data_IF_239648790566
#
_entry.id   IF_239648790566
#
_cell.length_a   1.000
_cell.length_b   1.000
_cell.length_c   1.000
_cell.angle_alpha   90.00
_cell.angle_beta   90.00
_cell.angle_gamma   90.00
#
_symmetry.space_group_name_H-M   'P 1'
#
loop_
_entity.id
_entity.type
_entity.pdbx_description
1 polymer ?
#
# COMPACT_ATOMS: atom_id res chain seq x y z
N UNK A 1 5.46 -2.60 26.52
CA UNK A 1 4.04 -2.73 26.13
C UNK A 1 3.28 -0.97 25.61
N UNK A 2 2.92 -1.17 24.48
CA UNK A 2 2.38 0.25 23.98
C UNK A 2 1.03 0.40 24.41
N UNK A 3 0.57 1.38 24.59
CA UNK A 3 -0.77 1.25 25.66
C UNK A 3 -2.12 1.08 24.58
N UNK A 4 -3.22 0.36 24.54
CA UNK A 4 -4.28 -0.31 23.55
C UNK A 4 -4.98 0.85 23.21
N UNK A 5 -4.69 2.22 23.38
CA UNK A 5 -5.46 3.81 23.03
C UNK A 5 -4.40 4.19 21.85
N UNK A 6 -2.98 4.03 21.78
CA UNK A 6 -1.84 4.75 21.47
C UNK A 6 -1.84 3.78 20.00
N UNK A 7 -1.83 1.88 20.35
CA UNK A 7 -1.99 0.96 19.18
C UNK A 7 -3.57 1.62 18.22
N UNK A 8 -4.25 1.69 18.67
CA UNK A 8 -5.88 2.16 18.22
C UNK A 8 -5.78 3.49 17.41
N UNK A 9 -4.77 4.10 17.97
CA UNK A 9 -4.88 5.42 17.17
C UNK A 9 -3.54 5.20 15.92
N UNK A 10 -2.46 4.69 15.75
CA UNK A 10 -1.58 4.41 14.84
C UNK A 10 -2.85 3.49 13.76
N UNK A 11 -3.19 2.79 14.22
CA UNK A 11 -4.09 1.71 13.37
C UNK A 11 -5.18 2.70 12.41
N UNK A 12 -5.58 3.73 13.26
CA UNK A 12 -6.84 4.55 12.67
C UNK A 12 -5.87 5.35 11.56
N UNK A 13 -4.87 5.68 11.74
CA UNK A 13 -3.76 6.58 10.95
C UNK A 13 -3.39 6.18 9.71
N UNK A 14 -2.98 4.70 9.60
CA UNK A 14 -2.61 3.47 8.87
C UNK A 14 -3.43 3.63 7.64
N UNK A 15 -5.08 3.18 8.69
CA UNK A 15 -5.87 3.06 7.20
C UNK A 15 -6.57 4.12 6.51
N UNK A 16 -6.54 5.36 7.15
CA UNK A 16 -6.69 6.42 6.38
C UNK A 16 -5.74 6.88 5.68
N UNK A 17 -4.44 6.27 5.51
CA UNK A 17 -3.08 7.03 4.92
C UNK A 17 -3.35 5.53 3.75
N UNK A 18 -4.09 4.63 3.75
CA UNK A 18 -3.70 3.15 2.92
C UNK A 18 -4.94 3.33 2.28
N UNK A 19 -6.06 3.84 2.47
CA UNK A 19 -7.20 4.80 1.84
C UNK A 19 -7.11 5.94 0.87
N UNK A 20 -5.66 6.70 1.49
CA UNK A 20 -5.40 7.54 0.12
C UNK A 20 -4.57 7.13 -1.00
N UNK A 21 -3.22 6.36 -0.34
CA UNK A 21 -3.16 5.52 -1.50
C UNK A 21 -3.86 4.69 -2.55
N UNK A 22 -4.78 3.78 -2.40
CA UNK A 22 -5.50 3.27 -2.54
C UNK A 22 -6.78 4.32 -4.13
N UNK A 23 -7.32 5.46 -3.45
CA UNK A 23 -7.36 6.49 -4.10
C UNK A 23 -6.84 6.61 -5.30
N UNK A 24 -5.19 7.01 -5.24
CA UNK A 24 -4.76 7.51 -6.11
C UNK A 24 -4.08 6.19 -6.96
N UNK A 25 -3.93 5.13 -6.54
CA UNK A 25 -4.12 4.30 -7.78
C UNK A 25 -5.24 3.86 -8.74
N UNK A 26 -6.17 4.16 -7.70
CA UNK A 26 -7.54 3.75 -8.81
C UNK A 26 -7.23 5.10 -9.93
N UNK A 27 -7.36 6.71 -9.51
CA UNK A 27 -7.25 7.46 -10.08
C UNK A 27 -5.88 7.36 -11.29
N UNK A 28 -4.64 6.44 -10.81
CA UNK A 28 -3.64 6.25 -11.98
C UNK A 28 -4.15 5.02 -13.00
N UNK A 29 -4.56 4.22 -12.33
CA UNK A 29 -5.30 3.36 -13.46
C UNK A 29 -6.42 3.85 -14.19
N UNK A 30 -7.02 4.34 -13.94
CA UNK A 30 -8.50 4.87 -14.55
C UNK A 30 -8.00 6.23 -15.63
N UNK A 31 -6.90 6.45 -15.68
CA UNK A 31 -6.27 7.47 -16.80
C UNK A 31 -5.39 6.90 -17.18
N UNK A 32 -4.61 5.77 -17.15
CA UNK A 32 -3.97 4.98 -17.85
C UNK A 32 -5.03 4.46 -18.94
N UNK A 33 -6.38 4.26 -18.79
CA UNK A 33 -7.08 3.80 -19.59
C UNK A 33 -7.83 4.95 -20.69
N UNK A 34 -7.47 6.27 -20.46
CA UNK A 34 -8.25 7.46 -20.89
C UNK A 34 -6.81 7.79 -22.09
N UNK A 35 -7.46 7.39 -23.33
CA UNK A 35 -6.18 7.98 -24.13
C UNK A 35 -4.61 9.09 -24.33
N UNK A 36 -4.04 8.19 -24.36
CA UNK A 36 -2.51 8.44 -24.69
C UNK A 36 -2.87 8.93 -25.89
N UNK A 37 -3.12 10.24 -26.09
CA UNK A 37 -2.46 11.52 -27.22
C UNK A 37 -1.62 12.06 -26.58
N UNK A 38 -0.53 12.37 -26.86
CA UNK A 38 0.80 13.58 -26.21
C UNK A 38 1.70 13.03 -26.25
N UNK A 39 2.26 13.13 -27.39
CA UNK A 39 3.64 13.43 -27.87
C UNK A 39 4.83 12.68 -26.61
N UNK A 40 5.15 12.00 -27.77
CA UNK A 40 6.84 11.42 -26.85
C UNK A 40 6.93 10.10 -26.12
N UNK A 41 7.75 9.32 -25.77
CA UNK A 41 7.61 8.17 -25.34
C UNK A 41 8.25 8.58 -23.94
N UNK A 42 8.48 9.51 -23.27
CA UNK A 42 8.74 10.01 -22.48
C UNK A 42 7.76 9.91 -20.71
N UNK A 43 6.47 9.87 -21.06
CA UNK A 43 5.61 10.15 -20.01
C UNK A 43 4.93 8.87 -19.81
N UNK A 44 5.38 7.59 -20.40
CA UNK A 44 4.54 6.25 -20.00
C UNK A 44 5.92 5.38 -19.02
N UNK A 45 7.00 5.58 -18.78
CA UNK A 45 8.28 5.97 -18.10
C UNK A 45 7.93 5.71 -16.80
N UNK A 46 7.29 7.25 -16.85
CA UNK A 46 7.28 8.04 -15.34
C UNK A 46 6.11 7.66 -14.73
N UNK A 47 5.20 7.40 -15.18
CA UNK A 47 3.72 6.64 -15.00
C UNK A 47 4.13 5.16 -14.13
N UNK A 48 4.50 4.13 -14.85
CA UNK A 48 5.11 2.89 -14.69
C UNK A 48 5.98 2.57 -13.56
N UNK A 49 6.67 3.39 -13.17
CA UNK A 49 7.37 3.62 -11.55
C UNK A 49 6.66 4.32 -10.92
N UNK A 50 5.50 5.01 -11.21
CA UNK A 50 5.40 5.68 -9.87
C UNK A 50 4.34 5.02 -9.02
N UNK A 51 3.32 4.31 -10.38
CA UNK A 51 2.28 3.11 -9.78
C UNK A 51 3.05 2.39 -9.18
N UNK A 52 4.36 1.73 -9.59
CA UNK A 52 4.63 0.77 -8.89
C UNK A 52 5.08 1.14 -7.68
N UNK A 53 5.51 2.22 -6.89
CA UNK A 53 5.74 2.66 -6.16
C UNK A 53 4.74 2.95 -4.80
N UNK A 54 3.80 3.46 -5.40
CA UNK A 54 2.13 3.29 -4.87
C UNK A 54 1.65 2.03 -4.30
N UNK A 55 2.20 1.11 -4.86
CA UNK A 55 1.61 -0.34 -5.09
C UNK A 55 2.68 -0.76 -4.30
N UNK A 56 3.80 -0.20 -3.62
CA UNK A 56 4.77 -1.09 -2.87
C UNK A 56 4.23 -0.28 -1.34
N UNK A 57 4.02 0.87 -1.56
CA UNK A 57 3.51 1.72 -0.14
C UNK A 57 2.35 0.96 0.36
N UNK A 58 1.33 0.49 -0.70
CA UNK A 58 0.09 0.06 0.04
C UNK A 58 0.42 -1.36 0.43
N UNK A 59 1.42 -2.07 -0.06
CA UNK A 59 1.77 -3.46 0.62
C UNK A 59 2.24 -3.34 2.17
N UNK A 60 3.42 -1.82 2.31
CA UNK A 60 3.85 -1.55 3.71
C UNK A 60 2.89 -1.47 4.71
N UNK A 61 1.73 -0.68 4.02
CA UNK A 61 0.39 -0.04 5.33
C UNK A 61 -0.25 -1.36 5.39
N UNK A 62 -0.28 -2.57 4.27
CA UNK A 62 -1.49 -3.25 4.59
C UNK A 62 -0.56 -4.09 5.57
N UNK A 63 0.66 -4.08 5.37
CA UNK A 63 1.02 -5.11 6.48
C UNK A 63 1.58 -4.74 8.10
N UNK A 64 1.99 -3.27 7.93
CA UNK A 64 1.69 -2.34 9.16
C UNK A 64 0.23 -2.87 10.19
N UNK A 65 -0.79 -2.32 9.05
CA UNK A 65 -2.16 -2.76 9.86
C UNK A 65 -2.01 -4.23 10.43
N UNK A 66 -1.93 -5.32 9.38
CA UNK A 66 -2.03 -6.76 10.22
C UNK A 66 -1.03 -7.07 11.47
N UNK A 67 0.56 -5.90 11.83
CA UNK A 67 1.13 -5.72 12.97
C UNK A 67 0.24 -5.47 14.19
N UNK A 68 -0.22 -4.30 13.75
CA UNK A 68 -1.22 -3.54 14.79
C UNK A 68 -2.12 -3.81 15.11
N UNK A 69 -3.21 -5.09 14.12
CA UNK A 69 -4.14 -5.56 14.59
C UNK A 69 -3.52 -7.16 15.68
N UNK A 70 -2.46 -7.58 15.77
CA UNK A 70 -1.69 -8.84 15.94
C UNK A 70 -1.37 -8.44 17.54
N UNK A 71 -0.94 -7.00 17.63
CA UNK A 71 -0.13 -6.36 18.53
C UNK A 71 -1.44 -6.08 19.80
N UNK A 72 -2.52 -5.28 18.80
CA UNK A 72 -3.78 -4.74 19.45
C UNK A 72 -4.96 -6.39 20.42
N UNK A 73 -4.65 -7.25 19.41
CA UNK A 73 -5.04 -9.02 20.52
C UNK A 73 -3.91 -9.45 21.27
N UNK A 74 -3.33 -8.75 21.05
CA UNK A 74 -1.87 -9.50 22.06
C UNK A 74 -1.31 -10.81 21.26
N UNK A 75 -1.48 -11.30 20.22
CA UNK A 75 -0.96 -12.06 19.49
C UNK A 75 0.20 -11.88 19.43
N UNK A 76 1.28 -12.35 20.26
CA UNK A 76 2.77 -12.57 19.83
C UNK A 76 3.23 -12.33 18.18
N UNK A 77 3.82 -11.60 17.31
CA UNK A 77 4.17 -12.01 16.13
C UNK A 77 4.68 -13.45 15.71
N UNK A 78 3.90 -14.18 15.01
CA UNK A 78 4.53 -15.58 14.56
C UNK A 78 5.04 -14.59 13.27
N UNK A 79 6.04 -15.02 13.12
CA UNK A 79 6.71 -14.64 11.44
C UNK A 79 6.65 -15.57 10.37
N UNK A 80 5.57 -15.55 9.89
CA UNK A 80 4.85 -16.32 9.24
C UNK A 80 5.75 -15.22 7.73
N UNK A 81 6.72 -16.51 7.10
CA UNK A 81 7.48 -16.19 5.64
C UNK A 81 6.39 -16.78 4.59
N UNK A 82 5.53 -15.62 4.05
CA UNK A 82 4.94 -15.84 2.99
C UNK A 82 5.71 -15.28 1.85
N UNK A 83 6.58 -16.56 1.08
CA UNK A 83 7.44 -16.62 0.30
C UNK A 83 6.35 -16.27 -1.13
N UNK A 84 6.72 -14.93 -1.67
CA UNK A 84 5.57 -14.64 -3.00
C UNK A 84 6.25 -15.41 -4.39
N UNK A 85 6.57 -16.69 -4.57
CA UNK A 85 6.93 -17.02 -5.99
C UNK A 85 6.22 -15.72 -7.32
N UNK A 86 7.34 -15.33 -7.61
CA UNK A 86 7.21 -14.41 -8.71
C UNK A 86 7.48 -15.59 -9.98
N UNK A 87 6.66 -15.77 -10.41
CA UNK A 87 6.31 -16.67 -11.86
C UNK A 87 6.97 -16.02 -12.87
N UNK A 88 7.76 -16.11 -13.74
CA UNK A 88 8.33 -15.84 -15.03
C UNK A 88 7.60 -15.06 -15.24
#
# INVERSE_FOLDING_TARGET
MRSKTVIKYELDQTRQRLEAYLEREADMLSKSGVQSYGIGSRNIQYYNTALKDIQEMIEKLRARIRELEAELEGRAPRKAIGVVPRDW
#
